data_IF_949444229365
#
_entry.id   IF_949444229365
#
_cell.length_a   1.000
_cell.length_b   1.000
_cell.length_c   1.000
_cell.angle_alpha   90.00
_cell.angle_beta   90.00
_cell.angle_gamma   90.00
#
_symmetry.space_group_name_H-M   'P 1'
#
loop_
_entity.id
_entity.type
_entity.pdbx_description
1 polymer ?
#
# COMPACT_ATOMS: atom_id res chain seq x y z
N UNK A 1 19.06 -0.23 -4.07
CA UNK A 1 18.14 -1.52 -4.02
C UNK A 1 16.53 -1.53 -4.93
N UNK A 2 15.91 -2.27 -5.51
CA UNK A 2 14.77 -2.01 -6.37
C UNK A 2 14.16 -3.74 -6.19
N UNK A 3 14.55 -4.56 -5.66
CA UNK A 3 13.61 -5.99 -5.50
C UNK A 3 12.70 -5.64 -5.64
N UNK A 4 11.65 -6.60 -6.27
CA UNK A 4 10.04 -6.42 -6.27
C UNK A 4 9.60 -8.11 -5.90
N UNK A 5 8.20 -7.68 -5.48
CA UNK A 5 7.33 -9.00 -4.92
C UNK A 5 6.19 -8.70 -5.80
N UNK A 6 6.13 -9.74 -7.30
CA UNK A 6 4.07 -9.57 -7.43
C UNK A 6 3.47 -10.34 -6.77
N UNK A 7 2.49 -10.01 -6.26
CA UNK A 7 1.32 -10.29 -5.69
C UNK A 7 0.07 -10.32 -6.23
N UNK A 8 -0.57 -11.84 -6.58
CA UNK A 8 -1.85 -11.58 -7.16
C UNK A 8 -1.73 -11.58 -9.24
N UNK A 9 -0.46 -11.43 -9.16
CA UNK A 9 -0.33 -11.06 -10.73
C UNK A 9 -0.22 -9.77 -11.09
N UNK A 10 -1.14 -8.27 -10.56
CA UNK A 10 -1.17 -7.09 -10.45
C UNK A 10 -1.07 -5.96 -9.46
N UNK A 11 -0.21 -6.54 -8.25
CA UNK A 11 0.23 -5.89 -6.91
C UNK A 11 1.56 -5.89 -7.32
N UNK A 12 2.42 -4.91 -7.19
CA UNK A 12 4.11 -5.17 -7.16
C UNK A 12 4.48 -3.83 -5.79
N UNK A 13 5.30 -4.91 -5.44
CA UNK A 13 5.67 -4.08 -3.89
C UNK A 13 7.87 -4.11 -4.10
N UNK A 14 7.68 -2.22 -3.88
CA UNK A 14 9.11 -2.74 -4.48
C UNK A 14 9.78 -2.18 -3.42
N UNK A 15 11.57 -2.90 -2.91
CA UNK A 15 11.63 -1.92 -1.83
C UNK A 15 12.62 -0.71 -1.98
N UNK A 16 12.84 0.37 -1.64
CA UNK A 16 13.20 1.85 -2.35
C UNK A 16 14.57 1.93 -1.68
N UNK A 17 14.53 2.00 0.02
CA UNK A 17 15.03 2.11 0.42
C UNK A 17 15.47 1.41 1.90
N UNK A 18 16.47 1.51 2.77
CA UNK A 18 16.22 1.05 4.29
C UNK A 18 17.96 1.43 4.68
N UNK A 19 17.52 2.31 5.91
CA UNK A 19 17.61 2.66 6.90
C UNK A 19 17.35 2.74 8.02
N UNK A 20 18.44 2.45 8.89
CA UNK A 20 17.69 2.30 10.61
C UNK A 20 16.80 1.79 10.92
N UNK A 21 16.67 0.17 10.13
CA UNK A 21 15.63 -0.35 11.05
C UNK A 21 14.31 -0.03 10.41
N UNK A 22 13.65 0.74 9.19
CA UNK A 22 13.09 1.76 8.32
C UNK A 22 13.66 0.99 6.97
N UNK A 23 12.06 0.40 6.54
CA UNK A 23 11.88 0.30 4.75
C UNK A 23 10.91 0.99 4.33
N UNK A 24 11.37 1.61 3.16
CA UNK A 24 10.46 2.79 2.49
C UNK A 24 9.98 1.12 1.02
N UNK A 25 8.98 1.40 1.36
CA UNK A 25 8.12 0.32 0.26
C UNK A 25 7.40 1.22 -0.86
N UNK A 26 7.65 0.77 -2.27
CA UNK A 26 6.82 1.40 -3.65
C UNK A 26 5.57 0.29 -3.68
N UNK A 27 4.35 0.47 -3.50
CA UNK A 27 3.19 -0.12 -4.00
C UNK A 27 2.88 0.24 -5.46
N UNK A 28 2.42 -0.75 -6.17
CA UNK A 28 2.01 -0.35 -7.52
C UNK A 28 0.43 -1.40 -7.42
N UNK A 29 -0.65 -1.13 -7.44
CA UNK A 29 -2.03 -1.64 -7.65
C UNK A 29 -2.79 -1.26 -8.34
N UNK A 30 -4.18 -2.00 -8.56
CA UNK A 30 -5.14 -1.68 -9.27
C UNK A 30 -5.91 -0.90 -8.56
N UNK A 31 -6.99 0.64 -8.81
CA UNK A 31 -7.25 1.26 -8.07
C UNK A 31 -8.45 1.05 -7.62
N UNK A 32 -9.04 -0.49 -7.31
CA UNK A 32 -9.62 -0.95 -6.74
C UNK A 32 -9.65 -1.72 -5.78
N UNK A 33 -8.02 -1.90 -5.78
CA UNK A 33 -7.09 -2.88 -4.59
C UNK A 33 -7.01 -1.84 -3.24
N UNK A 34 -7.55 -1.78 -2.22
CA UNK A 34 -7.35 -1.07 -1.30
C UNK A 34 -5.99 -1.07 -0.59
N UNK A 35 -5.31 -0.34 -0.40
CA UNK A 35 -3.37 -0.64 0.20
C UNK A 35 -3.70 0.70 1.76
N UNK A 36 -3.50 -0.02 2.64
CA UNK A 36 -3.44 0.20 3.81
C UNK A 36 -2.16 -0.13 4.72
N UNK A 37 -1.99 0.24 5.86
CA UNK A 37 -1.10 0.13 6.78
C UNK A 37 -1.99 -0.55 7.89
N UNK A 38 -1.62 -1.51 8.32
CA UNK A 38 -2.36 -2.46 9.33
C UNK A 38 -2.84 -1.93 10.84
N UNK A 39 -1.85 -0.90 11.14
CA UNK A 39 -2.69 -0.26 12.00
C UNK A 39 -3.74 0.94 11.75
N UNK A 40 -4.15 0.90 10.50
CA UNK A 40 -4.80 1.73 10.53
C UNK A 40 -6.35 0.99 9.94
N UNK A 41 -6.33 -0.54 10.59
CA UNK A 41 -7.69 -1.34 10.02
C UNK A 41 -8.48 -1.23 11.41
N UNK A 42 -10.26 -0.40 10.96
CA UNK A 42 -10.73 -0.20 12.03
C UNK A 42 -10.63 1.01 12.57
N UNK A 43 -10.06 1.95 11.64
CA UNK A 43 -9.90 3.41 12.60
C UNK A 43 -11.27 4.08 11.55
N UNK A 44 -11.86 4.47 12.29
CA UNK A 44 -12.93 5.14 11.60
C UNK A 44 -13.33 6.28 10.67
N UNK A 45 -12.14 6.93 10.85
CA UNK A 45 -11.66 8.57 9.97
C UNK A 45 -11.44 7.46 8.77
N UNK A 46 -11.37 6.60 8.32
CA UNK A 46 -11.03 5.59 6.75
C UNK A 46 -11.97 5.97 6.55
N UNK A 47 -13.23 6.15 6.76
CA UNK A 47 -14.82 5.63 6.33
C UNK A 47 -14.94 7.25 5.49
N UNK A 48 -14.68 8.61 6.14
CA UNK A 48 -14.79 9.75 5.77
C UNK A 48 -14.14 9.84 4.18
N UNK A 49 -13.35 9.37 3.82
CA UNK A 49 -12.24 9.32 2.46
C UNK A 49 -13.51 8.09 1.33
N UNK A 50 -13.59 7.49 1.46
CA UNK A 50 -14.51 6.18 0.45
C UNK A 50 -15.71 6.43 0.24
N UNK A 51 -15.90 7.89 0.25
CA UNK A 51 -17.11 8.38 -1.27
C UNK A 51 -16.42 8.54 -2.13
N UNK A 52 -17.41 7.11 -3.12
CA UNK A 52 -17.30 7.46 -4.21
C UNK A 52 -18.41 8.49 -5.18
N UNK A 53 -17.01 9.11 -5.95
CA UNK A 53 -17.94 10.26 -6.77
C UNK A 53 -18.67 9.98 -7.56
N UNK A 54 -19.79 10.37 -7.69
CA UNK A 54 -20.79 9.80 -8.51
C UNK A 54 -20.48 10.49 -9.75
#
# INVERSE_FOLDING_TARGET
MGESIVIGGDVVVTVRETHGGRIRLAIEAPSEVLVMRKELIGEPSLLRGMVRAG
#
